data_IF_592814018893
#
_entry.id   IF_592814018893
#
_cell.length_a   1.000
_cell.length_b   1.000
_cell.length_c   1.000
_cell.angle_alpha   90.00
_cell.angle_beta   90.00
_cell.angle_gamma   90.00
#
_symmetry.space_group_name_H-M   'P 1'
#
loop_
_entity.id
_entity.type
_entity.pdbx_description
1 polymer ?
#
# COMPACT_ATOMS: atom_id res chain seq x y z
N UNK A 1 -48.92 20.70 14.67
CA UNK A 1 -48.23 21.87 13.36
C UNK A 1 -46.85 20.85 13.23
N UNK A 2 -46.80 20.03 12.71
CA UNK A 2 -45.84 19.67 12.02
C UNK A 2 -45.11 20.07 10.96
N UNK A 3 -43.79 20.83 11.41
CA UNK A 3 -42.82 21.30 10.25
C UNK A 3 -41.52 20.33 9.94
N UNK A 4 -41.88 20.33 8.53
CA UNK A 4 -40.77 19.04 8.29
C UNK A 4 -39.07 19.24 8.07
N UNK A 5 -38.71 17.84 8.44
CA UNK A 5 -37.32 18.08 7.82
C UNK A 5 -37.14 17.69 6.79
N UNK A 6 -36.13 18.37 5.75
CA UNK A 6 -36.06 17.83 4.48
C UNK A 6 -35.52 16.51 4.19
N UNK A 7 -36.26 15.65 3.35
CA UNK A 7 -35.79 14.72 2.71
C UNK A 7 -33.92 14.35 2.37
N UNK A 8 -32.91 14.41 2.89
CA UNK A 8 -32.11 14.01 2.74
C UNK A 8 -31.76 13.02 1.87
N UNK A 9 -31.83 12.99 0.49
CA UNK A 9 -31.17 11.73 -0.41
C UNK A 9 -29.97 10.73 0.17
N UNK A 10 -30.55 9.73 0.59
CA UNK A 10 -29.73 8.64 0.77
C UNK A 10 -29.21 8.01 -0.57
N UNK A 11 -28.07 8.84 -1.01
CA UNK A 11 -27.06 8.63 -1.88
C UNK A 11 -26.61 7.20 -1.73
N UNK A 12 -26.76 5.91 -1.78
CA UNK A 12 -26.33 4.36 -1.58
C UNK A 12 -25.06 4.71 -2.00
N UNK A 13 -24.62 4.58 -1.20
CA UNK A 13 -22.85 3.85 -0.92
C UNK A 13 -23.60 2.50 -0.94
N UNK A 14 -22.69 1.99 -2.12
CA UNK A 14 -23.06 0.49 -1.86
C UNK A 14 -22.19 -0.31 -1.07
N UNK A 15 -22.76 -0.29 0.45
CA UNK A 15 -21.80 -1.21 1.49
C UNK A 15 -21.29 -2.72 0.63
N UNK A 16 -19.95 -2.82 0.18
CA UNK A 16 -19.66 -3.50 -0.20
C UNK A 16 -20.21 -5.08 0.49
N UNK A 17 -20.43 -6.21 -0.07
CA UNK A 17 -21.21 -7.36 0.47
C UNK A 17 -20.44 -7.88 1.59
N UNK A 18 -20.83 -8.75 2.70
CA UNK A 18 -20.20 -9.20 3.58
C UNK A 18 -19.12 -10.05 3.42
N UNK A 19 -19.40 -10.36 1.94
CA UNK A 19 -18.29 -11.65 1.53
C UNK A 19 -17.55 -10.65 0.49
N UNK A 20 -16.65 -11.85 -0.33
CA UNK A 20 -15.52 -11.28 -1.03
C UNK A 20 -16.36 -11.36 -2.64
N UNK A 21 -16.55 -10.43 -3.11
CA UNK A 21 -16.28 -10.09 -4.78
C UNK A 21 -16.37 -11.86 -5.16
N UNK A 22 -16.92 -12.21 -6.29
CA UNK A 22 -16.54 -13.25 -7.42
C UNK A 22 -14.96 -13.04 -7.68
N UNK A 23 -13.97 -13.38 -7.95
CA UNK A 23 -12.61 -13.35 -8.65
C UNK A 23 -12.96 -13.27 -9.98
N UNK A 24 -12.42 -12.63 -10.83
CA UNK A 24 -12.01 -12.19 -12.30
C UNK A 24 -13.83 -11.67 -12.68
N UNK A 25 -14.80 -11.52 -11.88
CA UNK A 25 -15.66 -10.83 -11.94
C UNK A 25 -15.53 -9.30 -11.94
N UNK A 26 -16.03 -8.53 -13.35
CA UNK A 26 -15.96 -7.18 -12.82
C UNK A 26 -17.22 -6.49 -11.51
N UNK A 27 -16.87 -6.11 -10.93
CA UNK A 27 -18.30 -5.34 -9.67
C UNK A 27 -18.13 -4.03 -9.69
N UNK A 28 -19.55 -3.00 -10.30
CA UNK A 28 -19.14 -1.83 -10.39
C UNK A 28 -19.36 -1.47 -9.20
N UNK A 29 -18.61 -0.56 -8.78
CA UNK A 29 -18.20 0.21 -7.30
C UNK A 29 -19.69 1.88 -7.50
N UNK A 30 -19.03 2.23 -8.51
CA UNK A 30 -19.34 3.65 -8.44
C UNK A 30 -19.80 3.72 -10.00
N UNK A 31 -20.78 4.54 -10.87
CA UNK A 31 -20.85 4.47 -12.50
C UNK A 31 -19.77 4.50 -13.61
N UNK A 32 -18.51 5.09 -12.84
CA UNK A 32 -17.27 5.04 -13.43
C UNK A 32 -16.20 4.34 -13.00
N UNK A 33 -16.13 3.19 -12.34
CA UNK A 33 -15.62 2.56 -11.24
C UNK A 33 -16.35 1.33 -11.10
N UNK A 34 -15.28 -0.12 -11.63
CA UNK A 34 -15.57 -0.75 -11.42
C UNK A 34 -14.29 -1.86 -10.36
N UNK A 35 -14.36 -2.77 -9.99
CA UNK A 35 -13.48 -3.57 -9.35
C UNK A 35 -13.69 -5.20 -9.35
N UNK A 36 -12.10 -5.71 -10.20
CA UNK A 36 -11.71 -6.77 -10.66
C UNK A 36 -10.51 -7.39 -9.63
N UNK A 37 -11.31 -8.23 -8.66
CA UNK A 37 -10.62 -9.22 -7.53
C UNK A 37 -9.85 -10.37 -8.54
N UNK A 38 -8.33 -10.12 -8.06
CA UNK A 38 -7.52 -11.59 -8.90
C UNK A 38 -7.66 -12.72 -7.93
N UNK A 39 -7.41 -13.82 -8.37
CA UNK A 39 -7.83 -15.22 -7.89
C UNK A 39 -6.56 -15.42 -7.64
N UNK A 40 -5.68 -14.49 -6.52
CA UNK A 40 -4.69 -14.55 -5.26
C UNK A 40 -4.95 -14.55 -4.21
N UNK A 41 -5.96 -15.14 -2.94
CA UNK A 41 -5.90 -14.73 -1.64
C UNK A 41 -4.70 -15.57 -1.11
N UNK A 42 -4.58 -14.72 0.10
CA UNK A 42 -3.28 -15.09 1.02
C UNK A 42 -3.29 -14.38 2.18
N UNK A 43 -2.70 -14.94 3.11
CA UNK A 43 -2.54 -14.10 4.28
C UNK A 43 -2.07 -13.01 4.30
N UNK A 44 -1.55 -12.20 3.02
CA UNK A 44 -0.96 -10.96 2.58
C UNK A 44 -1.65 -9.97 1.71
N UNK A 45 -2.45 -10.34 1.00
CA UNK A 45 -3.55 -10.35 -0.01
C UNK A 45 -5.00 -10.40 0.57
N UNK A 46 -5.17 -11.25 1.52
CA UNK A 46 -6.27 -11.23 1.93
C UNK A 46 -7.86 -11.91 1.35
N UNK A 47 -8.34 -11.51 0.37
CA UNK A 47 -9.34 -11.71 -0.61
C UNK A 47 -8.75 -12.28 -2.51
N UNK A 48 -7.88 -11.45 -2.31
CA UNK A 48 -6.81 -11.44 -3.46
C UNK A 48 -6.10 -9.96 -4.07
N UNK A 49 -5.94 -9.18 -4.95
CA UNK A 49 -5.64 -8.21 -5.53
C UNK A 49 -6.68 -7.29 -5.72
N UNK A 50 -7.26 -6.12 -5.47
CA UNK A 50 -8.39 -5.23 -6.10
C UNK A 50 -7.41 -4.46 -7.39
N UNK A 51 -8.47 -4.82 -8.36
CA UNK A 51 -7.89 -4.37 -9.78
C UNK A 51 -9.00 -3.04 -9.61
N UNK A 52 -8.77 -1.96 -9.88
CA UNK A 52 -9.76 -1.01 -10.53
C UNK A 52 -9.92 -1.02 -11.94
N UNK A 53 -10.36 -0.25 -12.31
CA UNK A 53 -11.22 0.00 -13.65
C UNK A 53 -11.85 1.21 -13.39
N UNK A 54 -11.18 2.26 -13.67
CA UNK A 54 -11.61 3.71 -13.97
C UNK A 54 -12.10 4.51 -15.01
N UNK A 55 -13.60 4.77 -15.33
CA UNK A 55 -13.69 5.37 -16.60
C UNK A 55 -14.81 4.55 -17.50
N UNK A 56 -14.79 5.41 -18.45
CA UNK A 56 -15.89 4.86 -19.19
C UNK A 56 -15.61 4.63 -20.71
N UNK A 57 -15.16 5.91 -21.07
CA UNK A 57 -14.90 5.42 -22.85
C UNK A 57 -13.21 5.21 -23.02
N UNK A 58 -12.07 5.95 -21.73
CA UNK A 58 -11.08 5.58 -21.59
C UNK A 58 -10.58 4.92 -20.71
N UNK A 59 -10.52 4.09 -20.46
CA UNK A 59 -10.01 3.17 -18.94
C UNK A 59 -8.95 2.98 -18.47
N UNK A 60 -8.45 3.34 -17.41
CA UNK A 60 -7.45 3.09 -16.62
C UNK A 60 -7.80 1.84 -15.75
N UNK A 61 -6.56 1.14 -15.80
CA UNK A 61 -6.40 -0.07 -14.85
C UNK A 61 -5.33 -0.12 -13.78
N UNK A 62 -6.06 0.44 -12.66
CA UNK A 62 -5.14 0.26 -11.14
C UNK A 62 -4.88 -0.91 -10.85
N UNK A 63 -3.36 -1.24 -10.23
CA UNK A 63 -3.36 -2.46 -9.95
C UNK A 63 -3.54 -3.81 -10.87
N UNK A 64 -2.67 -3.88 -11.85
CA UNK A 64 -3.55 -4.94 -12.68
C UNK A 64 -3.09 -6.23 -12.08
N UNK A 65 -2.65 -6.43 -10.95
CA UNK A 65 -2.26 -7.90 -10.15
C UNK A 65 -1.16 -8.67 -10.46
N UNK A 66 -1.47 -10.01 -10.13
CA UNK A 66 -0.61 -11.34 -10.50
C UNK A 66 -0.44 -11.78 -12.10
N UNK A 67 0.15 -11.90 -12.62
CA UNK A 67 0.34 -12.34 -13.94
C UNK A 67 -0.45 -13.69 -13.95
N UNK A 68 -1.81 -13.50 -14.03
CA UNK A 68 -3.00 -14.91 -14.15
C UNK A 68 -3.95 -14.44 -15.45
N UNK A 69 -3.44 -15.55 -16.34
CA UNK A 69 -4.33 -15.98 -17.67
C UNK A 69 -6.19 -15.26 -17.69
N UNK A 70 -6.78 -16.27 -16.31
CA UNK A 70 -8.23 -15.96 -15.94
C UNK A 70 -8.34 -14.12 -15.98
N UNK A 71 -7.52 -13.67 -14.84
CA UNK A 71 -7.37 -12.58 -14.28
C UNK A 71 -7.03 -11.18 -15.83
N UNK A 72 -6.31 -11.39 -17.01
CA UNK A 72 -5.89 -10.40 -18.12
C UNK A 72 -7.74 -10.81 -18.59
N UNK A 73 -8.39 -11.89 -18.83
CA UNK A 73 -9.32 -12.02 -19.54
C UNK A 73 -10.40 -11.22 -19.08
N UNK A 74 -10.45 -11.08 -17.85
CA UNK A 74 -11.49 -10.18 -17.06
C UNK A 74 -11.14 -9.08 -17.35
N UNK A 75 -9.74 -8.70 -17.04
CA UNK A 75 -9.50 -7.55 -17.50
C UNK A 75 -9.70 -6.58 -19.11
N UNK A 76 -9.32 -7.69 -19.73
CA UNK A 76 -9.78 -7.04 -21.01
C UNK A 76 -11.29 -7.04 -21.23
N UNK A 77 -12.19 -8.11 -21.09
CA UNK A 77 -13.50 -7.88 -21.03
C UNK A 77 -14.45 -6.72 -20.33
N UNK A 78 -13.35 -6.15 -19.79
CA UNK A 78 -14.40 -4.78 -18.90
C UNK A 78 -13.94 -3.77 -20.57
N UNK A 79 -13.24 -3.99 -21.37
CA UNK A 79 -13.25 -3.55 -22.84
C UNK A 79 -14.84 -3.55 -23.65
N UNK A 80 -16.22 -2.88 -23.01
CA UNK A 80 -17.60 -2.80 -23.36
C UNK A 80 -17.79 -1.30 -24.02
N UNK A 81 -18.73 -1.85 -25.16
CA UNK A 81 -19.32 -0.44 -25.40
C UNK A 81 -18.43 0.26 -26.33
N UNK A 82 -17.34 0.16 -27.02
CA UNK A 82 -16.17 0.71 -27.61
C UNK A 82 -15.05 1.41 -26.48
N UNK A 83 -15.48 0.97 -25.66
CA UNK A 83 -14.42 1.46 -24.52
C UNK A 83 -13.18 0.94 -24.84
N UNK A 84 -11.70 1.65 -24.21
CA UNK A 84 -10.21 1.04 -24.36
C UNK A 84 -9.75 1.05 -22.87
N UNK A 85 -8.58 0.32 -22.73
CA UNK A 85 -7.84 0.36 -21.87
C UNK A 85 -6.66 1.50 -22.49
N UNK A 86 -6.44 2.22 -21.87
CA UNK A 86 -5.26 3.51 -22.42
C UNK A 86 -4.26 3.47 -21.17
N UNK A 87 -4.72 3.29 -20.50
CA UNK A 87 -3.64 3.75 -19.01
C UNK A 87 -3.73 2.12 -17.77
N UNK A 88 -2.44 1.74 -17.33
CA UNK A 88 -2.07 1.03 -16.69
C UNK A 88 -1.25 2.10 -15.63
N UNK A 89 -1.99 1.62 -14.48
CA UNK A 89 -1.36 2.63 -13.08
C UNK A 89 -0.91 1.76 -12.32
N UNK A 90 -0.05 1.90 -11.91
CA UNK A 90 0.80 0.68 -10.55
C UNK A 90 1.43 1.29 -9.82
N UNK A 91 0.47 0.94 -8.18
CA UNK A 91 1.01 1.47 -7.31
C UNK A 91 2.60 1.38 -6.82
N UNK A 92 2.62 0.38 -6.47
CA UNK A 92 4.15 -0.35 -6.42
C UNK A 92 4.32 -1.73 -6.84
N UNK A 93 5.75 -2.01 -6.84
CA UNK A 93 6.65 -3.25 -7.89
C UNK A 93 6.35 -4.40 -6.73
N UNK A 94 5.19 -4.67 -5.74
CA UNK A 94 4.89 -6.30 -5.41
C UNK A 94 4.47 -7.26 -6.51
N UNK A 95 4.42 -8.20 -5.92
CA UNK A 95 4.48 -9.40 -7.18
C UNK A 95 2.78 -9.84 -7.19
N UNK A 96 1.93 -9.04 -6.74
CA UNK A 96 0.60 -9.35 -6.45
C UNK A 96 -0.24 -7.88 -7.19
N UNK A 97 0.48 -6.91 -7.82
CA UNK A 97 0.28 -5.69 -8.15
C UNK A 97 0.91 -5.60 -9.73
N UNK A 98 2.22 -5.79 -9.56
CA UNK A 98 2.64 -5.11 -11.14
C UNK A 98 3.04 -6.06 -12.22
N UNK A 99 3.48 -7.51 -11.98
CA UNK A 99 3.40 -8.38 -12.91
C UNK A 99 2.19 -8.68 -14.01
N UNK A 100 1.27 -7.86 -13.92
CA UNK A 100 0.43 -8.41 -14.85
C UNK A 100 0.29 -7.27 -16.27
N UNK A 101 1.34 -6.27 -15.81
CA UNK A 101 1.23 -4.99 -16.72
C UNK A 101 1.70 -4.70 -17.57
N UNK A 102 2.69 -5.69 -18.11
CA UNK A 102 3.56 -5.36 -19.16
C UNK A 102 2.86 -6.79 -20.08
N UNK A 103 2.06 -7.31 -19.51
CA UNK A 103 1.68 -8.74 -20.35
C UNK A 103 0.37 -7.54 -21.16
N UNK A 104 -0.53 -6.71 -20.39
CA UNK A 104 -1.83 -6.46 -20.60
C UNK A 104 -1.18 -4.96 -21.34
N UNK A 105 -0.37 -4.43 -21.40
CA UNK A 105 0.27 -2.85 -22.09
C UNK A 105 0.25 -3.54 -23.34
N UNK A 106 1.41 -4.93 -23.27
CA UNK A 106 1.46 -5.36 -25.08
C UNK A 106 -0.37 -6.32 -25.51
N UNK A 107 -1.49 -6.48 -24.73
CA UNK A 107 -2.53 -6.80 -25.53
C UNK A 107 -3.21 -5.66 -25.95
N UNK A 108 -2.69 -4.64 -24.58
CA UNK A 108 -4.01 -3.31 -25.50
C UNK A 108 -3.53 -2.15 -25.78
N UNK A 109 -2.22 -2.08 -26.20
CA UNK A 109 -1.40 -0.82 -26.32
C UNK A 109 -1.15 0.15 -25.51
N UNK A 110 -1.86 0.02 -24.26
CA UNK A 110 -1.57 0.68 -23.07
C UNK A 110 -0.62 1.41 -22.21
N UNK A 111 -0.12 2.28 -22.48
CA UNK A 111 1.13 2.74 -21.34
C UNK A 111 1.05 2.55 -19.95
N UNK A 112 1.94 1.93 -19.24
CA UNK A 112 2.26 1.66 -17.98
C UNK A 112 3.08 2.96 -17.05
N UNK A 113 2.20 3.48 -16.06
CA UNK A 113 2.74 4.23 -15.54
C UNK A 113 2.97 3.95 -13.78
N UNK A 114 4.07 4.24 -13.54
CA UNK A 114 4.01 4.43 -11.93
C UNK A 114 5.51 5.39 -11.51
N UNK A 115 5.55 5.60 -10.04
CA UNK A 115 6.79 6.21 -9.50
C UNK A 115 8.12 5.85 -10.21
N UNK A 116 8.11 4.75 -10.73
CA UNK A 116 9.54 3.67 -11.31
C UNK A 116 9.74 2.07 -10.81
N UNK A 117 10.52 1.91 -10.91
CA UNK A 117 11.10 0.23 -11.24
C UNK A 117 11.03 0.11 -9.44
N UNK A 118 11.31 -0.61 -8.89
CA UNK A 118 11.11 -1.24 -7.70
C UNK A 118 11.74 -0.79 -6.43
N UNK A 119 13.17 -0.63 -6.91
CA UNK A 119 14.08 0.56 -5.96
C UNK A 119 13.70 1.71 -6.27
N UNK A 120 12.68 2.51 -6.78
CA UNK A 120 12.96 4.09 -7.18
C UNK A 120 12.48 4.59 -5.31
N UNK A 121 12.96 5.49 -5.43
CA UNK A 121 12.82 6.62 -4.07
C UNK A 121 12.97 6.01 -2.83
N UNK A 122 13.98 4.70 -2.98
CA UNK A 122 14.84 4.24 -1.51
C UNK A 122 15.55 4.76 -0.58
N UNK A 123 15.40 5.24 0.48
CA UNK A 123 16.47 6.76 1.43
C UNK A 123 17.85 5.75 1.70
N UNK A 124 18.62 6.82 1.46
CA UNK A 124 20.01 6.43 1.90
C UNK A 124 20.28 4.90 2.76
N UNK A 125 19.25 5.29 4.29
CA UNK A 125 19.49 4.41 4.81
C UNK A 125 18.85 3.03 4.38
N UNK A 126 17.99 2.87 3.75
CA UNK A 126 17.32 1.67 3.27
C UNK A 126 18.51 1.13 1.87
N UNK A 127 19.00 1.65 1.27
CA UNK A 127 20.03 1.62 -0.01
C UNK A 127 21.31 0.94 1.27
N UNK A 128 22.06 1.41 2.27
CA UNK A 128 22.69 0.81 2.75
C UNK A 128 22.12 -0.27 3.64
N UNK A 129 21.36 -0.53 3.91
CA UNK A 129 20.67 -1.67 4.62
C UNK A 129 20.62 -2.96 3.30
N UNK A 130 20.26 -2.66 2.35
CA UNK A 130 20.03 -3.12 1.33
C UNK A 130 21.59 -3.53 0.72
N UNK A 131 22.74 -2.95 1.07
CA UNK A 131 23.91 -3.46 0.41
C UNK A 131 24.76 -3.96 1.79
N UNK A 132 24.73 -3.63 2.80
CA UNK A 132 25.19 -3.98 3.94
C UNK A 132 25.11 -5.71 3.98
N UNK A 133 23.63 -6.41 4.15
CA UNK A 133 23.18 -7.72 4.37
C UNK A 133 22.24 -8.28 3.00
N UNK A 134 22.60 -9.65 3.40
CA UNK A 134 21.35 -10.60 2.66
C UNK A 134 20.07 -10.43 3.56
N UNK A 135 19.94 -9.05 3.49
CA UNK A 135 18.56 -8.37 4.22
C UNK A 135 17.86 -8.65 3.32
N UNK A 136 16.82 -10.08 2.98
CA UNK A 136 15.73 -10.06 1.35
C UNK A 136 14.40 -9.41 2.28
N UNK A 137 14.01 -8.68 1.21
CA UNK A 137 12.84 -8.23 1.20
C UNK A 137 11.10 -9.60 1.14
N UNK A 138 10.58 -8.89 2.50
CA UNK A 138 9.62 -10.00 2.65
C UNK A 138 8.52 -10.07 2.38
N UNK A 139 7.75 -9.40 1.19
CA UNK A 139 6.51 -9.95 0.35
C UNK A 139 6.79 -9.95 -0.69
N UNK A 140 7.85 -10.37 -1.43
CA UNK A 140 8.00 -10.54 -2.50
C UNK A 140 8.03 -8.96 -3.78
N UNK A 141 9.33 -8.37 -4.19
CA UNK A 141 9.06 -7.93 -4.86
C UNK A 141 9.22 -8.15 -6.62
N UNK A 142 8.92 -7.79 -7.09
CA UNK A 142 9.13 -8.21 -8.69
C UNK A 142 9.81 -7.04 -9.29
N UNK A 143 11.00 -7.88 -9.41
CA UNK A 143 12.77 -6.84 -9.56
C UNK A 143 12.63 -6.31 -11.08
N UNK A 144 11.83 -7.16 -12.05
CA UNK A 144 11.74 -6.73 -13.32
C UNK A 144 10.32 -5.82 -13.90
N UNK A 145 9.90 -4.94 -12.72
CA UNK A 145 8.95 -4.21 -13.28
C UNK A 145 9.31 -3.11 -13.87
N UNK A 146 8.73 -2.04 -14.48
CA UNK A 146 9.54 -1.26 -14.69
C UNK A 146 8.18 -0.84 -15.87
N UNK A 147 8.11 0.97 -15.51
CA UNK A 147 7.24 1.72 -16.38
C UNK A 147 7.52 2.49 -17.61
N UNK A 148 6.77 2.41 -18.38
CA UNK A 148 7.17 3.38 -19.83
C UNK A 148 6.99 4.56 -19.18
N UNK A 149 6.34 5.11 -18.01
CA UNK A 149 6.14 6.51 -17.88
C UNK A 149 6.80 6.46 -16.09
N UNK A 150 7.52 7.13 -16.10
CA UNK A 150 7.92 7.78 -14.87
C UNK A 150 7.18 8.80 -13.58
N UNK A 151 6.00 8.97 -12.99
CA UNK A 151 5.00 9.77 -12.47
C UNK A 151 6.26 10.56 -11.38
N UNK A 152 6.06 11.89 -11.58
CA UNK A 152 6.44 12.79 -10.46
C UNK A 152 5.11 12.84 -8.84
N UNK A 153 5.69 12.87 -8.13
CA UNK A 153 4.75 13.75 -7.04
C UNK A 153 4.17 14.96 -7.32
N UNK A 154 2.65 14.65 -7.16
CA UNK A 154 1.38 15.80 -7.72
C UNK A 154 1.66 15.46 -9.28
N UNK A 155 2.16 14.92 -10.00
CA UNK A 155 1.45 14.62 -11.65
C UNK A 155 0.15 14.61 -11.73
N UNK A 156 -0.80 15.15 -12.77
CA UNK A 156 -1.60 14.62 -13.13
C UNK A 156 -1.71 14.21 -15.21
N UNK A 157 -2.98 12.82 -14.72
CA UNK A 157 -3.03 12.31 -15.99
C UNK A 157 -4.15 12.53 -16.64
N UNK A 158 -4.52 12.82 -17.81
CA UNK A 158 -5.77 12.88 -17.95
C UNK A 158 -5.84 11.57 -18.82
N UNK A 159 -7.62 11.48 -18.05
CA UNK A 159 -7.80 9.69 -19.00
C UNK A 159 -9.30 9.47 -19.22
N UNK A 160 -9.32 9.77 -20.45
CA UNK A 160 -10.96 10.63 -20.85
C UNK A 160 -11.06 11.90 -20.24
N UNK A 161 -12.18 11.87 -19.45
CA UNK A 161 -13.00 12.55 -18.69
C UNK A 161 -12.19 13.00 -17.14
N UNK A 162 -11.60 11.93 -16.91
CA UNK A 162 -11.06 12.00 -15.74
C UNK A 162 -9.82 12.82 -15.55
N UNK A 163 -9.74 13.11 -14.60
CA UNK A 163 -7.98 13.86 -14.14
C UNK A 163 -7.52 12.34 -12.83
N UNK A 164 -6.63 11.88 -12.84
CA UNK A 164 -5.98 11.54 -12.39
C UNK A 164 -4.80 11.65 -11.49
N UNK A 165 -4.29 12.32 -10.22
CA UNK A 165 -3.17 12.86 -9.86
C UNK A 165 -2.66 11.89 -8.92
N UNK A 166 -1.26 11.47 -9.38
CA UNK A 166 -0.63 10.97 -8.40
C UNK A 166 0.21 11.68 -7.46
N UNK A 167 0.41 10.69 -6.33
CA UNK A 167 0.91 10.93 -4.99
C UNK A 167 2.02 9.93 -4.43
N UNK A 168 3.44 10.28 -4.69
CA UNK A 168 4.50 9.65 -4.07
C UNK A 168 4.31 9.65 -2.57
N UNK A 169 3.96 8.04 -2.03
CA UNK A 169 3.15 7.65 -0.76
C UNK A 169 4.55 6.57 -0.21
N UNK A 170 6.08 7.23 -0.07
CA UNK A 170 6.42 6.10 -0.09
C UNK A 170 6.27 5.74 1.68
N UNK A 171 7.18 3.98 1.99
CA UNK A 171 6.87 3.77 3.14
C UNK A 171 6.64 1.90 3.15
N UNK A 172 5.50 1.48 2.47
CA UNK A 172 5.41 0.28 2.66
C UNK A 172 6.09 -0.49 1.79
N UNK A 173 6.26 0.44 0.60
CA UNK A 173 7.30 0.01 -0.41
C UNK A 173 8.07 1.79 -1.07
N UNK A 174 9.65 1.30 -1.11
CA UNK A 174 9.83 2.94 -1.14
C UNK A 174 9.22 3.51 -2.62
N UNK A 175 8.45 2.70 -4.12
CA UNK A 175 7.97 3.33 -5.06
C UNK A 175 6.59 3.23 -5.16
N UNK A 176 6.18 3.32 -3.61
CA UNK A 176 4.77 3.18 -3.28
C UNK A 176 3.61 4.43 -3.82
N UNK A 177 2.91 4.68 -4.74
CA UNK A 177 1.83 5.64 -5.02
C UNK A 177 0.43 5.30 -4.87
N UNK A 178 -0.16 6.61 -3.82
CA UNK A 178 -1.57 6.60 -4.57
C UNK A 178 -1.88 7.27 -5.65
N UNK A 179 -3.13 7.23 -6.00
CA UNK A 179 -3.89 7.87 -6.65
C UNK A 179 -5.12 8.50 -6.52
N UNK A 180 -5.14 9.97 -7.09
CA UNK A 180 -6.12 10.33 -6.60
C UNK A 180 -7.30 10.71 -7.97
N UNK A 181 -8.51 10.32 -7.71
CA UNK A 181 -9.74 10.90 -8.73
C UNK A 181 -10.87 11.78 -8.18
N UNK A 182 -11.07 12.79 -8.46
CA UNK A 182 -12.07 13.73 -7.84
C UNK A 182 -12.28 13.78 -5.97
N UNK A 183 -12.63 12.83 -5.58
CA UNK A 183 -12.82 13.03 -4.03
C UNK A 183 -12.23 11.79 -3.34
N UNK A 184 -12.12 10.47 -4.33
CA UNK A 184 -11.64 9.41 -4.06
C UNK A 184 -9.95 8.82 -4.37
N UNK A 185 -9.42 7.86 -3.31
CA UNK A 185 -8.56 7.60 -3.45
C UNK A 185 -8.10 6.31 -3.65
N UNK A 186 -7.30 6.05 -4.73
CA UNK A 186 -6.63 4.94 -4.83
C UNK A 186 -5.20 4.23 -3.88
N UNK A 187 -5.16 3.57 -2.84
CA UNK A 187 -4.65 3.75 -1.97
C UNK A 187 -3.46 2.90 -1.55
N UNK A 188 -3.86 1.79 -2.69
CA UNK A 188 -3.39 0.66 -2.74
C UNK A 188 -2.66 -0.19 -1.51
N UNK A 189 -1.44 -0.34 -0.87
CA UNK A 189 -1.42 -1.35 0.21
C UNK A 189 -1.00 0.13 1.59
N UNK A 190 -0.87 1.47 1.00
CA UNK A 190 -0.40 2.36 2.02
C UNK A 190 -1.45 2.22 3.16
N UNK A 191 -2.75 2.25 2.50
CA UNK A 191 -4.09 2.26 3.74
C UNK A 191 -5.05 1.46 3.34
N UNK A 192 -4.82 0.12 4.10
CA UNK A 192 -6.27 -0.82 3.83
C UNK A 192 -7.22 -1.15 5.37
N UNK A 193 -8.59 -1.47 5.00
CA UNK A 193 -9.43 -1.41 6.18
C UNK A 193 -8.50 -2.85 7.10
N UNK A 194 -8.65 -3.75 6.43
CA UNK A 194 -8.80 -5.03 7.37
C UNK A 194 -7.32 -5.11 8.02
N UNK A 195 -5.95 -4.57 8.00
CA UNK A 195 -5.06 -4.52 8.54
C UNK A 195 -4.28 -3.31 8.45
N UNK A 196 -3.02 -3.22 8.81
CA UNK A 196 -1.89 -2.35 9.09
C UNK A 196 -0.95 -2.71 7.92
N UNK A 197 -0.66 -1.94 7.07
CA UNK A 197 0.43 -1.98 6.04
C UNK A 197 1.97 -2.95 6.67
N UNK A 198 2.28 -3.65 6.04
CA UNK A 198 3.58 -4.27 6.46
C UNK A 198 4.52 -3.49 6.30
N UNK A 199 5.74 -2.63 7.35
CA UNK A 199 6.77 -1.73 6.29
C UNK A 199 7.68 -3.07 6.90
N UNK A 200 8.58 -3.17 6.11
CA UNK A 200 9.37 -4.62 5.66
C UNK A 200 10.72 -3.95 5.33
N UNK A 201 11.47 -3.18 5.67
CA UNK A 201 12.87 -3.19 5.45
C UNK A 201 14.07 -3.94 4.46
N UNK A 202 14.57 -3.86 4.04
CA UNK A 202 14.52 -2.27 3.39
C UNK A 202 13.80 -1.55 2.09
N UNK A 203 13.13 -3.21 1.59
CA UNK A 203 11.98 -2.46 0.80
C UNK A 203 10.77 -0.97 1.65
N UNK A 204 10.38 -1.60 2.80
CA UNK A 204 9.70 -0.36 3.16
C UNK A 204 10.58 0.19 4.45
N UNK A 205 10.28 1.67 4.38
CA UNK A 205 10.44 2.85 5.84
C UNK A 205 9.62 3.42 6.46
N UNK A 206 9.99 3.21 7.77
CA UNK A 206 8.66 3.46 8.98
C UNK A 206 8.56 5.04 9.01
N UNK A 207 9.98 5.98 8.67
CA UNK A 207 10.00 7.20 8.73
C UNK A 207 9.37 7.78 7.62
N UNK A 208 8.86 7.21 6.28
CA UNK A 208 8.41 7.28 5.26
C UNK A 208 7.13 6.98 5.22
N UNK A 209 6.67 6.25 5.81
CA UNK A 209 5.50 5.89 6.05
C UNK A 209 4.69 6.68 6.79
N UNK A 210 4.85 6.78 7.91
CA UNK A 210 4.39 7.92 8.95
C UNK A 210 4.22 9.46 8.38
N UNK A 211 5.31 9.92 7.23
CA UNK A 211 5.44 11.25 6.58
C UNK A 211 3.75 11.04 5.73
N UNK A 212 3.90 9.82 4.90
CA UNK A 212 3.26 9.57 4.04
C UNK A 212 1.77 9.82 3.94
N UNK A 213 1.25 9.38 5.73
CA UNK A 213 0.11 9.31 6.26
C UNK A 213 0.05 10.52 6.79
N UNK A 214 0.96 11.22 7.49
CA UNK A 214 0.64 12.67 7.74
C UNK A 214 0.05 13.57 6.62
N UNK A 215 1.21 13.00 5.33
CA UNK A 215 0.62 14.18 4.05
C UNK A 215 -1.19 14.00 3.65
N UNK A 216 -1.26 12.76 3.81
CA UNK A 216 -2.84 11.83 3.62
C UNK A 216 -3.91 12.38 4.15
N UNK A 217 -3.79 13.09 5.69
CA UNK A 217 -4.70 13.86 5.98
C UNK A 217 -4.55 15.42 6.20
N UNK A 218 -3.99 15.91 4.87
CA UNK A 218 -3.85 17.19 4.60
C UNK A 218 -4.76 17.73 3.60
N UNK A 219 -5.38 16.72 3.04
CA UNK A 219 -6.37 16.55 2.30
C UNK A 219 -7.48 15.34 2.71
N UNK A 220 -8.68 15.74 2.57
CA UNK A 220 -10.38 15.18 2.50
C UNK A 220 -10.85 14.60 1.50
N UNK A 221 -10.45 13.22 1.48
CA UNK A 221 -11.39 12.33 0.79
C UNK A 221 -12.30 11.65 0.82
N UNK A 222 -13.25 11.15 0.33
CA UNK A 222 -14.67 10.81 0.81
C UNK A 222 -14.50 9.15 1.15
N UNK A 223 -13.82 8.70 0.00
CA UNK A 223 -13.54 7.08 0.48
C UNK A 223 -12.30 7.05 -0.51
N UNK A 224 -11.76 5.98 0.35
CA UNK A 224 -10.17 4.94 -0.64
C UNK A 224 -10.83 3.53 -0.61
N UNK A 225 -9.90 3.36 -1.81
CA UNK A 225 -10.39 2.16 -2.62
C UNK A 225 -8.75 1.65 -2.62
N UNK A 226 -8.55 0.53 -1.52
CA UNK A 226 -7.43 -0.32 -0.90
C UNK A 226 -6.94 -1.30 -2.49
N UNK A 227 -5.60 -1.62 -2.27
CA UNK A 227 -4.94 -2.86 -3.01
C UNK A 227 -5.75 -4.33 -2.28
N UNK A 228 -6.23 -4.05 -1.13
CA UNK A 228 -7.17 -5.48 -0.62
C UNK A 228 -8.36 -4.94 0.42
N UNK A 229 -9.20 -5.86 0.55
CA UNK A 229 -10.40 -5.88 1.23
C UNK A 229 -11.23 -4.99 0.92
N UNK A 230 -12.10 -4.56 1.38
CA UNK A 230 -12.77 -3.57 1.47
C UNK A 230 -12.66 -2.01 1.46
N UNK A 231 -13.41 -1.31 0.83
CA UNK A 231 -13.32 0.24 0.76
C UNK A 231 -12.94 0.85 2.05
N UNK A 232 -12.14 2.13 2.29
CA UNK A 232 -12.14 2.72 3.91
C UNK A 232 -13.18 3.71 3.44
N UNK A 233 -14.39 3.80 4.25
CA UNK A 233 -15.30 4.64 4.45
C UNK A 233 -15.24 5.67 5.03
N UNK A 234 -14.02 6.03 6.18
CA UNK A 234 -14.27 6.74 7.34
C UNK A 234 -12.06 7.20 6.78
N UNK A 235 -11.76 7.27 5.78
CA UNK A 235 -10.25 7.64 5.30
C UNK A 235 -9.32 8.23 6.87
N UNK A 236 -9.88 9.64 6.85
CA UNK A 236 -8.82 10.02 8.23
C UNK A 236 -9.20 9.43 9.47
N UNK A 237 -9.98 8.67 9.41
CA UNK A 237 -10.21 7.87 11.25
C UNK A 237 -8.84 6.86 11.01
N UNK A 238 -9.19 6.18 9.70
CA UNK A 238 -8.14 4.79 9.72
C UNK A 238 -6.66 5.78 9.70
N UNK A 239 -6.54 6.50 9.12
CA UNK A 239 -5.00 7.19 8.86
C UNK A 239 -4.72 7.38 10.30
N UNK A 240 -5.58 7.57 11.39
CA UNK A 240 -5.42 8.76 12.61
C UNK A 240 -4.68 7.24 13.16
N UNK A 241 -5.75 6.30 12.71
CA UNK A 241 -5.74 4.93 13.67
C UNK A 241 -4.43 4.43 13.45
N UNK A 242 -4.06 4.19 12.58
CA UNK A 242 -2.46 3.60 12.21
C UNK A 242 -1.51 4.49 12.43
N UNK A 243 -1.40 5.66 12.40
CA UNK A 243 -0.28 6.38 13.12
C UNK A 243 -0.55 6.54 14.94
N UNK A 244 -1.44 6.66 15.32
CA UNK A 244 -1.32 5.74 16.52
C UNK A 244 -1.07 4.31 16.97
N UNK A 245 -1.55 3.55 16.18
CA UNK A 245 -0.75 2.08 16.11
C UNK A 245 0.51 2.08 15.90
N UNK A 246 1.17 2.81 15.26
CA UNK A 246 2.43 3.17 15.03
C UNK A 246 3.27 3.53 16.58
N UNK A 247 2.90 4.64 16.75
CA UNK A 247 3.32 5.47 17.72
C UNK A 247 3.03 4.73 19.40
N UNK A 248 1.90 3.59 19.31
CA UNK A 248 2.04 2.60 21.01
C UNK A 248 3.30 1.61 20.09
N UNK A 249 3.03 0.87 19.25
CA UNK A 249 4.59 0.19 19.16
C UNK A 249 5.65 0.57 19.65
N UNK A 250 6.32 2.22 19.13
CA UNK A 250 7.20 2.87 19.59
C UNK A 250 7.27 2.73 20.96
N UNK A 251 6.26 3.12 21.41
CA UNK A 251 6.75 3.11 23.05
C UNK A 251 6.60 1.77 23.41
N UNK A 252 5.89 0.82 23.09
CA UNK A 252 6.26 -0.60 23.86
C UNK A 252 7.80 -1.12 23.42
N UNK A 253 8.22 -0.90 22.17
CA UNK A 253 9.85 -0.93 21.96
C UNK A 253 10.83 -0.23 22.57
N UNK A 254 10.28 1.06 22.91
CA UNK A 254 11.65 1.74 23.58
C UNK A 254 11.49 1.09 25.39
N UNK A 255 10.40 0.80 25.59
CA UNK A 255 10.18 0.17 27.22
C UNK A 255 11.07 -0.98 27.39
N UNK A 256 11.26 -2.17 26.60
CA UNK A 256 11.42 -3.12 26.29
C UNK A 256 12.89 -3.12 26.37
N UNK A 257 13.64 -2.34 25.42
CA UNK A 257 15.30 -1.60 25.03
C UNK A 257 15.54 -1.39 26.83
N UNK A 258 14.84 -0.39 27.31
CA UNK A 258 15.41 0.05 28.99
C UNK A 258 15.60 -0.83 29.64
N UNK A 259 15.14 -1.93 29.33
CA UNK A 259 15.61 -2.97 30.61
C UNK A 259 16.37 -3.84 30.43
N UNK A 260 16.69 -4.57 28.95
CA UNK A 260 17.92 -4.68 28.21
C UNK A 260 17.62 -4.37 26.82
N UNK A 261 19.42 -4.16 26.37
CA UNK A 261 18.94 -3.65 24.96
C UNK A 261 18.57 -5.06 24.10
N UNK A 262 18.52 -4.93 22.62
CA UNK A 262 18.04 -6.31 21.97
C UNK A 262 18.17 -6.03 20.43
N UNK A 263 18.07 -6.92 19.67
CA UNK A 263 17.80 -7.22 18.30
C UNK A 263 16.48 -7.15 18.04
N UNK A 264 15.84 -7.24 16.92
CA UNK A 264 14.80 -6.99 16.25
C UNK A 264 13.55 -7.97 16.70
N UNK A 265 14.47 -9.43 16.27
CA UNK A 265 13.89 -10.38 16.77
C UNK A 265 13.56 -11.03 18.12
N UNK A 266 14.30 -10.53 18.93
CA UNK A 266 14.38 -10.27 20.21
C UNK A 266 13.28 -9.43 21.41
N UNK A 267 13.50 -8.52 20.99
CA UNK A 267 12.35 -7.62 20.93
C UNK A 267 10.83 -8.35 20.37
N UNK A 268 10.58 -8.38 19.29
CA UNK A 268 9.31 -8.69 18.54
C UNK A 268 9.07 -9.94 19.75
N UNK A 269 9.72 -11.44 20.28
CA UNK A 269 9.59 -11.93 20.84
C UNK A 269 8.89 -11.86 22.08
N UNK A 270 9.62 -10.70 22.48
CA UNK A 270 8.72 -9.90 23.72
C UNK A 270 7.74 -9.01 23.86
N UNK A 271 7.58 -8.76 22.82
CA UNK A 271 6.55 -7.94 22.52
C UNK A 271 5.47 -8.48 22.07
N UNK A 272 4.89 -9.39 21.28
CA UNK A 272 4.31 -10.02 20.47
C UNK A 272 4.19 -11.69 21.14
N UNK A 273 3.92 -11.68 22.67
CA UNK A 273 3.53 -12.89 23.13
C UNK A 273 2.32 -13.68 22.92
N UNK A 274 0.93 -13.21 22.45
CA UNK A 274 0.01 -13.52 22.15
C UNK A 274 -0.22 -13.25 20.41
N UNK A 275 -0.07 -13.93 20.28
CA UNK A 275 0.46 -14.06 18.20
C UNK A 275 0.96 -15.21 17.99
N UNK A 276 0.27 -16.12 16.57
CA UNK A 276 0.95 -17.43 16.04
C UNK A 276 2.45 -16.99 15.87
N UNK A 277 3.44 -18.30 16.77
CA UNK A 277 4.69 -18.25 16.38
C UNK A 277 5.26 -18.29 15.01
N UNK A 278 3.85 -18.94 13.83
CA UNK A 278 3.91 -18.67 12.64
C UNK A 278 4.57 -16.86 11.85
N UNK A 279 3.68 -15.30 12.80
CA UNK A 279 3.96 -14.20 12.60
C UNK A 279 5.46 -13.87 12.96
N UNK A 280 6.10 -14.35 13.94
CA UNK A 280 7.05 -13.74 14.53
C UNK A 280 8.11 -13.37 13.35
N UNK A 281 8.63 -13.90 12.58
CA UNK A 281 9.24 -13.19 11.37
C UNK A 281 8.76 -11.89 10.85
N UNK A 282 7.34 -11.67 10.92
CA UNK A 282 6.83 -10.02 10.12
C UNK A 282 6.95 -9.54 11.03
N UNK A 283 6.80 -9.90 12.39
CA UNK A 283 6.63 -9.07 13.83
C UNK A 283 7.85 -8.45 13.84
N UNK A 284 9.48 -9.11 13.45
CA UNK A 284 10.40 -9.16 13.82
C UNK A 284 10.78 -7.67 12.25
N UNK A 285 10.23 -7.43 11.55
CA UNK A 285 10.90 -7.46 10.30
C UNK A 285 10.10 -5.91 10.50
N UNK A 286 8.93 -5.78 11.13
CA UNK A 286 8.45 -4.34 11.79
C UNK A 286 8.77 -3.73 12.70
N UNK A 287 9.68 -4.45 13.78
CA UNK A 287 10.51 -3.98 15.05
C UNK A 287 11.17 -3.47 14.16
N UNK A 288 12.11 -3.98 13.31
CA UNK A 288 13.35 -3.40 12.86
C UNK A 288 13.01 -2.52 12.13
N UNK A 289 12.06 -1.82 11.28
CA UNK A 289 11.54 -0.99 10.60
C UNK A 289 11.38 0.19 11.88
N UNK A 290 11.04 0.18 12.81
CA UNK A 290 10.66 1.24 14.37
C UNK A 290 12.05 1.71 14.95
N UNK A 291 12.93 0.05 14.48
CA UNK A 291 14.76 0.66 15.41
C UNK A 291 15.36 1.37 14.53
N UNK A 292 15.24 1.32 13.31
CA UNK A 292 15.87 1.91 12.29
C UNK A 292 15.41 3.63 12.61
N UNK A 293 13.97 4.01 12.49
CA UNK A 293 13.17 5.24 12.67
C UNK A 293 13.73 5.58 14.32
N UNK A 294 13.66 5.02 14.92
CA UNK A 294 14.55 5.82 16.42
C UNK A 294 15.87 5.87 16.43
N UNK A 295 16.63 4.91 15.72
CA UNK A 295 18.61 5.57 15.45
C UNK A 295 18.20 6.78 14.84
N UNK A 296 17.47 6.84 13.79
CA UNK A 296 17.85 8.32 12.99
C UNK A 296 16.85 9.42 13.41
N UNK A 297 16.00 9.06 14.59
CA UNK A 297 15.89 9.98 15.49
C UNK A 297 16.64 10.28 16.59
N UNK A 298 18.12 9.53 16.72
CA UNK A 298 18.60 10.04 17.81
C UNK A 298 18.24 9.33 19.38
N UNK A 299 17.25 8.02 19.02
CA UNK A 299 16.79 7.44 20.50
C UNK A 299 17.28 6.60 20.90
N UNK A 300 17.77 5.64 19.88
CA UNK A 300 18.29 4.26 20.28
C UNK A 300 19.70 4.73 19.36
N UNK A 301 20.60 4.05 20.24
CA UNK A 301 21.99 3.89 19.38
C UNK A 301 22.56 2.50 19.25
N UNK A 302 23.20 1.97 18.45
CA UNK A 302 23.67 0.66 17.87
C UNK A 302 25.41 0.42 17.54
N UNK A 303 26.17 -0.41 17.93
CA UNK A 303 27.53 -0.19 18.07
C UNK A 303 27.83 -0.63 16.36
N UNK A 304 27.09 -1.76 15.88
CA UNK A 304 27.53 -2.33 14.35
C UNK A 304 27.30 -1.79 13.73
N UNK A 305 27.21 -2.17 11.72
CA UNK A 305 26.19 -1.74 11.07
C UNK A 305 24.72 -2.10 11.23
N UNK A 306 24.03 -1.42 10.32
CA UNK A 306 22.70 -2.22 10.51
C UNK A 306 22.24 -3.15 9.41
N UNK A 307 21.87 -4.23 10.43
CA UNK A 307 21.76 -5.23 9.79
C UNK A 307 20.25 -6.27 10.58
N UNK A 308 19.68 -7.18 9.85
CA UNK A 308 18.44 -7.75 11.22
C UNK A 308 19.07 -8.40 12.40
N UNK A 309 20.47 -8.33 12.59
CA UNK A 309 20.75 -9.24 14.11
C UNK A 309 21.36 -8.10 15.14
N UNK A 310 21.05 -6.80 14.53
CA UNK A 310 21.97 -5.69 14.98
C UNK A 310 21.04 -5.08 16.50
N UNK A 311 21.63 -5.36 17.81
CA UNK A 311 21.49 -4.94 18.46
C UNK A 311 21.65 -3.32 19.14
N UNK A 312 20.12 -3.21 19.82
CA UNK A 312 19.91 -1.66 19.89
C UNK A 312 19.87 -1.86 21.22
N UNK A 313 20.22 -0.23 22.15
CA UNK A 313 20.26 0.40 23.08
C UNK A 313 19.43 1.49 23.19
N UNK A 314 18.39 2.21 24.21
CA UNK A 314 18.50 3.46 24.20
C UNK A 314 19.50 4.20 24.19
N UNK A 315 19.32 5.36 23.64
CA UNK A 315 20.50 6.51 24.07
C UNK A 315 20.73 7.17 25.47
N UNK A 316 21.66 7.59 26.00
CA UNK A 316 21.52 8.16 27.36
C UNK A 316 21.02 9.52 27.30
N UNK A 317 21.41 10.09 26.01
CA UNK A 317 20.91 11.45 25.93
C UNK A 317 20.01 12.01 24.59
N UNK A 318 18.46 12.01 24.94
CA UNK A 318 17.47 12.01 23.98
C UNK A 318 17.72 13.10 23.71
#
# INVERSE_FOLDING_TARGET
MQWGKPLLREERLMTLPPFPPAHGTPLMLEPDLRLVLAPNPSPMTYWGTNTYILGTDALAVIDPGPDSDAHLEALLSCQTGGARITHILVTHAHKDHSPLAARLSRETGAAIYAFGPAHAGESETMQALRAAADVGGGEGIDPTFQPDHILADGESLQIGDHHVTALWTPGHLSNHMCFVSGDRLFSGDHVMEWATSLISPPDGDLAAFMASCRRLLEHDHRIYYPGHGTPVTAPRARVETLLAHRQKREGDILKQLKTTGGSAAELAARIYTDVDPALLPAASRNVLAHLIDLAQKGRVTHADPLAEDTVFHVSENP
#
